data_IF_025705119719
#
_entry.id   IF_025705119719
#
_cell.length_a   1.000
_cell.length_b   1.000
_cell.length_c   1.000
_cell.angle_alpha   90.00
_cell.angle_beta   90.00
_cell.angle_gamma   90.00
#
_symmetry.space_group_name_H-M   'P 1'
#
loop_
_entity.id
_entity.type
_entity.pdbx_description
1 polymer ?
#
# COMPACT_ATOMS: atom_id res chain seq x y z
N UNK A 1 -3.14 -41.37 38.02
CA UNK A 1 -3.48 -39.91 37.74
C UNK A 1 -3.53 -39.30 36.46
N UNK A 2 -4.57 -39.25 35.61
CA UNK A 2 -4.61 -39.23 34.43
C UNK A 2 -3.59 -37.94 34.13
N UNK A 3 -3.07 -37.77 33.47
CA UNK A 3 -1.99 -37.23 32.79
C UNK A 3 -2.79 -36.64 31.49
N UNK A 4 -3.58 -35.73 32.04
CA UNK A 4 -4.47 -34.56 30.64
C UNK A 4 -3.52 -33.78 30.37
N UNK A 5 -3.03 -33.41 29.21
CA UNK A 5 -2.33 -32.24 28.20
C UNK A 5 -3.48 -31.23 28.59
N UNK A 6 -2.87 -29.59 28.60
CA UNK A 6 -3.68 -28.56 28.47
C UNK A 6 -4.38 -28.85 27.13
N UNK A 7 -4.30 -29.18 26.16
CA UNK A 7 -5.02 -29.59 24.60
C UNK A 7 -6.13 -30.41 24.98
N UNK A 8 -6.10 -31.34 25.48
CA UNK A 8 -7.41 -32.32 25.97
C UNK A 8 -8.22 -31.36 26.78
N UNK A 9 -7.96 -30.71 27.80
CA UNK A 9 -8.78 -30.29 28.52
C UNK A 9 -9.16 -28.80 27.93
N UNK A 10 -8.45 -28.10 27.18
CA UNK A 10 -9.13 -27.32 26.07
C UNK A 10 -9.73 -27.63 25.29
N UNK A 11 -10.10 -28.73 24.50
CA UNK A 11 -10.44 -29.48 23.73
C UNK A 11 -12.27 -29.69 24.33
N UNK A 12 -12.49 -29.87 25.03
CA UNK A 12 -13.67 -29.91 26.13
C UNK A 12 -14.33 -28.97 26.71
N UNK A 13 -13.94 -27.25 26.46
CA UNK A 13 -14.14 -26.16 27.42
C UNK A 13 -13.77 -25.23 26.37
N UNK A 14 -13.50 -25.28 24.93
CA UNK A 14 -13.31 -24.30 23.75
C UNK A 14 -14.74 -24.34 22.97
N UNK A 15 -15.43 -23.55 23.23
CA UNK A 15 -16.76 -23.39 22.77
C UNK A 15 -16.91 -22.89 20.92
N UNK A 16 -15.75 -21.66 20.94
CA UNK A 16 -14.90 -21.45 19.37
C UNK A 16 -14.14 -21.31 19.40
N UNK A 17 -13.85 -21.97 18.28
CA UNK A 17 -12.35 -22.16 17.32
C UNK A 17 -12.08 -21.39 15.87
N UNK A 18 -11.50 -20.25 15.67
CA UNK A 18 -11.50 -19.58 14.41
C UNK A 18 -10.11 -19.64 13.95
N UNK A 19 -10.32 -19.97 12.54
CA UNK A 19 -8.96 -20.13 11.95
C UNK A 19 -8.81 -19.11 11.11
N UNK A 20 -8.05 -18.16 10.71
CA UNK A 20 -7.78 -16.99 10.39
C UNK A 20 -6.61 -16.43 10.04
N UNK A 21 -6.40 -15.63 9.24
CA UNK A 21 -5.13 -14.73 8.51
C UNK A 21 -5.77 -13.24 9.31
N UNK A 22 -4.65 -13.72 10.37
CA UNK A 22 -4.90 -12.20 11.48
C UNK A 22 -4.45 -10.73 10.34
N UNK A 23 -2.85 -10.98 9.88
CA UNK A 23 -2.71 -9.89 8.95
C UNK A 23 -1.57 -10.80 7.66
N UNK A 24 -2.09 -10.24 6.53
CA UNK A 24 -1.00 -10.01 5.17
C UNK A 24 -0.50 -8.85 4.87
N UNK A 25 0.84 -8.81 5.01
CA UNK A 25 1.92 -8.06 4.71
C UNK A 25 2.20 -7.84 3.39
N UNK A 26 1.68 -7.06 2.51
CA UNK A 26 1.95 -7.10 0.54
C UNK A 26 3.35 -5.85 1.14
N UNK A 27 4.61 -6.17 1.66
CA UNK A 27 5.78 -5.37 1.49
C UNK A 27 6.94 -6.01 0.70
N UNK A 28 6.77 -5.28 -0.51
CA UNK A 28 7.54 -5.23 -1.84
C UNK A 28 9.00 -4.62 -1.62
N UNK A 29 10.44 -5.23 -1.75
CA UNK A 29 11.46 -4.64 -1.98
C UNK A 29 11.80 -5.11 -3.38
N UNK A 30 11.72 -4.25 -3.84
CA UNK A 30 12.61 -3.52 -5.33
C UNK A 30 14.16 -3.04 -5.13
N UNK A 31 15.19 -3.97 -5.58
CA UNK A 31 16.50 -3.14 -5.07
C UNK A 31 16.73 -2.33 -6.11
N UNK A 32 16.71 -2.45 -7.74
CA UNK A 32 16.67 -1.45 -8.52
C UNK A 32 16.22 0.21 -8.54
N UNK A 33 14.85 -0.39 -7.50
CA UNK A 33 14.38 1.20 -7.06
C UNK A 33 14.84 1.80 -5.88
N UNK A 34 15.71 1.43 -5.41
CA UNK A 34 16.38 1.84 -4.08
C UNK A 34 17.31 3.13 -4.61
N UNK A 35 18.19 3.29 -5.53
CA UNK A 35 18.52 4.12 -5.85
C UNK A 35 18.13 5.25 -7.24
N UNK A 36 18.68 6.04 -7.35
CA UNK A 36 17.95 7.21 -8.89
C UNK A 36 18.84 6.78 -9.83
N UNK A 37 19.66 5.80 -10.03
CA UNK A 37 20.22 5.53 -11.58
C UNK A 37 19.13 4.48 -11.83
N UNK A 38 18.92 3.28 -10.93
CA UNK A 38 17.93 2.15 -11.01
C UNK A 38 16.55 2.95 -10.94
N UNK A 39 15.82 4.03 -10.67
CA UNK A 39 14.61 4.31 -11.16
C UNK A 39 14.52 4.93 -12.69
N UNK A 40 15.85 5.60 -12.94
CA UNK A 40 16.16 5.98 -14.29
C UNK A 40 16.19 4.81 -15.19
N UNK A 41 16.50 3.52 -15.07
CA UNK A 41 16.52 2.82 -15.69
C UNK A 41 15.25 1.76 -15.98
N UNK A 42 14.64 1.61 -14.97
CA UNK A 42 13.59 1.63 -15.06
C UNK A 42 12.40 1.95 -15.56
N UNK A 43 12.38 3.56 -15.68
CA UNK A 43 11.72 3.85 -16.75
C UNK A 43 12.47 4.32 -18.23
N UNK A 44 13.60 4.00 -17.88
CA UNK A 44 14.00 4.46 -19.72
C UNK A 44 13.96 3.55 -20.37
N UNK A 45 14.69 2.35 -19.93
CA UNK A 45 15.15 1.30 -20.98
C UNK A 45 14.67 -0.19 -20.73
N UNK A 46 14.20 -0.38 -19.30
CA UNK A 46 13.59 -1.70 -18.77
C UNK A 46 12.34 -1.69 -19.19
N UNK A 47 11.30 -1.15 -18.92
CA UNK A 47 10.09 -1.56 -18.50
C UNK A 47 8.73 -0.29 -18.79
N UNK A 48 9.67 0.74 -19.36
CA UNK A 48 8.28 1.95 -19.49
C UNK A 48 8.77 2.58 -20.93
N UNK A 49 10.33 2.45 -21.48
CA UNK A 49 10.89 3.15 -22.44
C UNK A 49 10.51 4.58 -22.35
N UNK A 50 10.76 5.03 -21.82
CA UNK A 50 10.53 6.94 -21.32
C UNK A 50 11.77 7.82 -21.91
N UNK A 51 11.83 8.24 -22.81
CA UNK A 51 12.85 8.95 -23.35
C UNK A 51 13.75 9.49 -21.67
N UNK A 52 13.13 9.91 -21.29
CA UNK A 52 13.73 10.75 -19.92
C UNK A 52 12.83 10.52 -18.76
N UNK A 53 12.97 10.52 -17.83
CA UNK A 53 12.47 9.87 -16.83
C UNK A 53 12.15 10.99 -16.02
N UNK A 54 11.11 11.43 -15.74
CA UNK A 54 9.98 12.33 -15.29
C UNK A 54 8.80 12.33 -14.22
N UNK A 55 8.75 13.54 -13.32
CA UNK A 55 7.32 13.21 -12.48
C UNK A 55 6.27 12.98 -13.12
N UNK A 56 6.16 12.87 -14.51
CA UNK A 56 4.85 13.09 -15.42
C UNK A 56 4.30 11.65 -15.47
N UNK A 57 5.89 10.91 -15.92
CA UNK A 57 5.23 9.35 -16.50
C UNK A 57 5.83 8.76 -15.19
N UNK A 58 6.06 8.80 -13.84
CA UNK A 58 5.89 8.12 -12.22
C UNK A 58 4.96 8.49 -12.13
N UNK A 59 3.82 9.81 -12.03
CA UNK A 59 2.65 10.04 -11.60
C UNK A 59 1.55 9.15 -12.46
N UNK A 60 1.89 9.30 -14.06
CA UNK A 60 0.50 8.70 -14.15
C UNK A 60 0.60 7.08 -13.92
N UNK A 61 1.13 6.62 -13.80
CA UNK A 61 1.56 4.91 -13.17
C UNK A 61 0.58 4.51 -11.79
N UNK A 62 1.03 5.96 -11.10
CA UNK A 62 0.37 5.43 -9.57
C UNK A 62 -0.82 6.06 -9.62
N UNK A 63 -1.17 7.25 -10.31
CA UNK A 63 -2.56 7.34 -10.13
C UNK A 63 -3.13 6.91 -11.45
N UNK A 64 -3.14 5.79 -12.55
CA UNK A 64 -3.83 4.31 -12.84
C UNK A 64 -3.97 3.30 -11.93
N UNK A 65 -3.29 3.08 -10.88
CA UNK A 65 -3.10 2.29 -9.95
C UNK A 65 -4.20 2.56 -8.55
N UNK A 66 -4.33 3.85 -8.28
CA UNK A 66 -5.22 4.49 -7.72
C UNK A 66 -6.30 4.37 -7.70
N UNK A 67 -6.81 4.99 -9.21
CA UNK A 67 -8.12 4.78 -10.14
C UNK A 67 -8.25 3.39 -9.80
N UNK A 68 -7.42 2.58 -10.29
CA UNK A 68 -8.04 0.97 -10.37
C UNK A 68 -8.49 0.54 -8.96
N UNK A 69 -7.96 1.14 -8.18
CA UNK A 69 -8.73 0.75 -6.74
C UNK A 69 -9.98 1.60 -6.52
N UNK A 70 -10.09 2.61 -6.44
CA UNK A 70 -11.50 2.89 -6.69
C UNK A 70 -12.42 2.83 -7.65
N UNK A 71 -12.56 2.13 -8.75
CA UNK A 71 -12.76 1.34 -9.62
C UNK A 71 -13.37 0.30 -8.89
N UNK A 72 -12.28 -0.60 -8.58
CA UNK A 72 -12.61 -1.91 -8.06
C UNK A 72 -13.66 -1.41 -6.73
N UNK A 73 -13.40 -0.84 -5.81
CA UNK A 73 -14.48 -0.44 -4.71
C UNK A 73 -15.64 0.22 -5.13
N UNK A 74 -16.05 1.06 -6.01
CA UNK A 74 -16.91 1.26 -7.08
C UNK A 74 -17.67 0.68 -7.38
N UNK A 75 -17.74 -0.22 -8.29
CA UNK A 75 -17.94 -1.84 -8.96
C UNK A 75 -18.54 -2.87 -7.99
N UNK A 76 -17.67 -2.77 -6.48
CA UNK A 76 -18.34 -4.00 -5.52
C UNK A 76 -18.84 -3.58 -4.55
N UNK A 77 -19.21 -2.16 -4.52
CA UNK A 77 -19.72 -1.70 -3.59
C UNK A 77 -19.38 -1.48 -2.29
N UNK A 78 -17.90 -1.45 -2.42
CA UNK A 78 -17.04 -1.69 -1.25
C UNK A 78 -16.86 0.11 -0.39
N UNK A 79 -17.01 0.87 0.54
CA UNK A 79 -16.47 1.79 0.97
C UNK A 79 -15.02 1.69 0.97
N UNK A 80 -14.65 3.27 0.64
CA UNK A 80 -13.40 3.85 0.82
C UNK A 80 -13.30 4.30 2.38
N UNK A 81 -12.83 3.97 3.34
CA UNK A 81 -12.61 5.04 4.28
C UNK A 81 -11.74 6.13 4.79
N UNK A 82 -11.21 7.36 4.67
CA UNK A 82 -10.16 7.83 5.25
C UNK A 82 -10.25 8.10 6.48
N UNK A 83 -8.95 7.57 7.17
CA UNK A 83 -8.33 7.37 8.27
C UNK A 83 -7.78 9.01 8.66
N UNK A 84 -7.85 9.80 9.53
CA UNK A 84 -7.31 11.08 10.06
C UNK A 84 -6.17 10.53 10.87
N UNK A 85 -5.42 11.80 11.36
CA UNK A 85 -4.21 11.35 12.29
C UNK A 85 -5.19 11.20 13.48
N UNK A 86 -4.80 10.51 14.23
CA UNK A 86 -5.32 10.36 15.43
C UNK A 86 -6.64 9.41 15.82
N UNK A 87 -7.00 9.26 15.14
CA UNK A 87 -8.59 8.49 14.79
C UNK A 87 -8.34 6.83 15.03
N UNK A 88 -9.34 6.44 15.67
CA UNK A 88 -8.91 4.90 16.63
C UNK A 88 -9.58 4.15 14.94
N UNK A 89 -8.58 3.24 14.68
CA UNK A 89 -9.54 2.36 13.68
C UNK A 89 -9.87 1.37 13.68
N UNK A 90 -10.11 0.56 15.07
CA UNK A 90 -10.49 -0.16 15.79
C UNK A 90 -11.98 0.18 16.34
N UNK A 91 -12.14 1.63 16.66
CA UNK A 91 -13.72 2.24 16.55
C UNK A 91 -14.45 2.26 15.10
N UNK A 92 -13.64 3.01 14.01
CA UNK A 92 -14.32 3.00 12.20
C UNK A 92 -15.20 1.30 12.09
N UNK A 93 -13.68 0.56 12.60
CA UNK A 93 -13.81 -0.66 11.94
C UNK A 93 -15.08 -1.22 12.65
N UNK A 94 -15.61 -1.19 14.11
CA UNK A 94 -16.58 -1.58 15.04
C UNK A 94 -18.14 -1.19 14.31
N UNK A 95 -18.03 0.59 13.86
CA UNK A 95 -19.37 0.88 13.20
C UNK A 95 -19.64 0.16 12.11
N UNK A 96 -18.49 -0.18 10.77
CA UNK A 96 -18.75 -1.53 10.01
C UNK A 96 -19.74 -1.92 10.07
N UNK A 97 -18.66 -3.40 10.80
CA UNK A 97 -19.12 -4.31 11.36
C UNK A 97 -20.65 -4.81 11.91
N UNK A 98 -21.11 -3.89 12.55
CA UNK A 98 -22.35 -2.95 12.86
C UNK A 98 -23.30 -3.14 12.08
N UNK A 99 -22.92 -2.78 10.34
CA UNK A 99 -23.97 -2.64 9.58
C UNK A 99 -23.63 -4.20 8.63
N UNK A 100 -22.61 -4.93 8.70
CA UNK A 100 -22.36 -5.58 7.83
C UNK A 100 -23.26 -6.68 7.77
N UNK A 101 -24.08 -6.99 7.05
CA UNK A 101 -25.22 -8.15 6.90
C UNK A 101 -24.41 -9.70 5.65
N UNK A 102 -22.90 -9.16 5.46
CA UNK A 102 -22.57 -10.53 4.32
C UNK A 102 -21.90 -10.91 5.96
N UNK A 103 -21.37 -12.38 4.89
CA UNK A 103 -21.01 -13.63 5.95
C UNK A 103 -19.54 -13.60 5.31
N UNK A 104 -19.72 -13.29 3.86
CA UNK A 104 -17.62 -13.30 3.59
C UNK A 104 -17.92 -11.82 2.34
N UNK A 105 -16.90 -11.55 2.27
CA UNK A 105 -16.11 -9.96 1.63
C UNK A 105 -15.42 -9.66 2.20
N UNK A 106 -15.24 -8.28 1.38
CA UNK A 106 -14.39 -7.11 1.81
C UNK A 106 -15.65 -6.11 2.76
N UNK A 107 -14.97 -6.15 3.80
CA UNK A 107 -15.81 -5.22 4.71
C UNK A 107 -15.68 -3.88 4.64
N UNK A 108 -14.27 -2.97 4.47
CA UNK A 108 -14.14 -1.84 3.42
C UNK A 108 -12.77 -1.68 3.59
N UNK A 109 -12.14 -0.80 2.95
CA UNK A 109 -10.73 -0.12 2.14
C UNK A 109 -10.29 1.27 3.23
N UNK A 110 -9.58 0.66 4.12
CA UNK A 110 -8.95 1.84 5.10
C UNK A 110 -7.98 2.53 3.82
N UNK A 111 -8.03 4.00 4.14
CA UNK A 111 -7.59 4.84 3.43
C UNK A 111 -5.93 5.68 4.62
N UNK A 112 -5.08 4.93 4.84
CA UNK A 112 -4.11 5.77 5.85
C UNK A 112 -2.81 6.68 4.34
N UNK A 113 -2.80 7.80 4.89
CA UNK A 113 -1.80 8.40 4.59
C UNK A 113 -0.70 8.56 5.46
N UNK A 114 0.22 7.61 4.41
CA UNK A 114 2.45 7.88 5.08
C UNK A 114 3.19 8.39 4.50
N UNK A 115 3.72 9.16 5.03
CA UNK A 115 4.96 9.92 4.97
C UNK A 115 5.78 8.96 4.38
N UNK A 116 6.44 8.81 2.82
CA UNK A 116 7.31 8.03 2.91
C UNK A 116 8.79 9.11 1.78
N UNK A 117 9.82 8.68 2.24
CA UNK A 117 11.02 9.37 0.97
C UNK A 117 11.07 8.63 -0.24
N UNK A 118 10.56 9.64 -1.19
CA UNK A 118 10.68 9.28 -2.70
C UNK A 118 11.39 9.56 -3.53
N UNK A 119 11.76 9.14 -5.18
CA UNK A 119 12.70 9.79 -5.92
C UNK A 119 11.76 10.86 -6.50
N UNK A 120 12.08 12.11 -7.14
CA UNK A 120 11.36 13.40 -7.45
C UNK A 120 12.80 14.07 -8.58
N UNK A 121 11.95 13.99 -9.73
CA UNK A 121 13.04 14.89 -10.33
C UNK A 121 13.20 16.14 -10.49
N UNK A 122 13.93 16.98 -9.67
CA UNK A 122 14.55 18.61 -9.64
C UNK A 122 15.18 19.02 -10.96
N UNK A 123 15.42 20.40 -10.73
CA UNK A 123 15.95 21.01 -12.51
C UNK A 123 17.24 21.43 -11.55
N UNK A 124 17.73 21.09 -12.02
CA UNK A 124 19.94 21.60 -12.05
C UNK A 124 19.95 22.35 -13.19
N UNK A 125 21.36 23.03 -12.73
CA UNK A 125 21.72 23.99 -13.76
C UNK A 125 22.93 23.54 -13.58
N UNK A 126 23.66 23.32 -14.99
CA UNK A 126 25.30 23.22 -15.14
C UNK A 126 26.08 24.69 -14.79
N UNK A 127 26.97 24.43 -14.56
CA UNK A 127 27.87 25.78 -13.46
C UNK A 127 28.40 26.53 -14.97
N UNK A 128 28.80 25.70 -15.76
CA UNK A 128 29.68 26.03 -16.95
C UNK A 128 29.10 26.48 -18.07
N UNK A 129 28.28 25.97 -18.24
CA UNK A 129 27.32 26.17 -19.53
C UNK A 129 25.68 27.51 -19.14
N UNK A 130 24.93 26.90 -18.05
CA UNK A 130 24.00 27.78 -17.51
C UNK A 130 23.11 26.46 -18.18
N UNK A 131 23.03 25.41 -18.62
CA UNK A 131 22.01 24.69 -19.31
C UNK A 131 20.92 23.67 -17.79
N UNK A 132 19.71 24.12 -17.83
CA UNK A 132 19.50 23.05 -17.14
C UNK A 132 19.16 22.03 -18.03
N UNK A 133 18.97 20.70 -16.85
CA UNK A 133 19.07 19.14 -17.14
C UNK A 133 18.28 18.97 -15.84
N UNK A 134 17.67 17.67 -15.54
CA UNK A 134 16.79 16.81 -14.98
C UNK A 134 17.95 16.07 -13.79
N UNK A 135 17.28 16.40 -12.20
CA UNK A 135 18.23 16.05 -11.42
C UNK A 135 17.32 14.97 -10.55
N UNK A 136 17.96 13.10 -10.69
CA UNK A 136 16.88 12.91 -9.70
C UNK A 136 17.14 12.85 -8.05
N UNK A 137 16.54 13.53 -6.86
CA UNK A 137 16.89 13.47 -5.99
C UNK A 137 15.78 12.83 -4.58
N UNK A 138 16.15 12.36 -3.91
CA UNK A 138 15.36 11.43 -2.58
C UNK A 138 15.30 12.62 -2.00
N UNK A 139 13.45 13.02 -1.23
CA UNK A 139 13.04 13.67 -0.36
C UNK A 139 11.86 12.95 0.39
#
# INVERSE_FOLDING_TARGET
MIKQTIGELLEDNVVLDIEGIDRMYLNLYQPMLQTGGGVSTFFREEHRGAKVTSMASMSSMTKSFVRDIHGFAKQEGVDVAPFAQGQNKDEITQAYLGKCEAEEGILYIGKAQEKFRTYRVAKHFNTDTGQSFPWLTRT
#
